data_IF_625666527492
#
_entry.id   IF_625666527492
#
_cell.length_a   1.000
_cell.length_b   1.000
_cell.length_c   1.000
_cell.angle_alpha   90.00
_cell.angle_beta   90.00
_cell.angle_gamma   90.00
#
_symmetry.space_group_name_H-M   'P 1'
#
loop_
_entity.id
_entity.type
_entity.pdbx_description
1 polymer ?
#
# COMPACT_ATOMS: atom_id res chain seq x y z
N UNK A 1 -21.83 -61.65 -13.85
CA UNK A 1 -20.42 -61.26 -13.83
C UNK A 1 -19.88 -60.09 -14.33
N UNK A 2 -20.91 -59.48 -15.48
CA UNK A 2 -20.20 -58.32 -16.80
C UNK A 2 -21.02 -57.54 -16.32
N UNK A 3 -21.57 -56.74 -15.29
CA UNK A 3 -22.39 -55.68 -14.79
C UNK A 3 -21.40 -54.71 -14.16
N UNK A 4 -20.44 -55.97 -12.63
CA UNK A 4 -19.55 -54.84 -12.05
C UNK A 4 -18.76 -54.43 -12.96
N UNK A 5 -18.30 -54.75 -13.83
CA UNK A 5 -17.00 -54.09 -14.72
C UNK A 5 -17.42 -52.82 -15.43
N UNK A 6 -18.26 -52.64 -15.68
CA UNK A 6 -18.77 -51.39 -16.27
C UNK A 6 -19.20 -50.70 -15.13
N UNK A 7 -19.43 -50.74 -14.42
CA UNK A 7 -19.80 -50.22 -13.14
C UNK A 7 -18.57 -49.43 -12.65
N UNK A 8 -17.60 -50.54 -12.52
CA UNK A 8 -16.45 -50.28 -11.53
C UNK A 8 -15.50 -48.95 -12.58
N UNK A 9 -15.61 -49.58 -14.37
CA UNK A 9 -14.88 -48.61 -14.83
C UNK A 9 -15.51 -46.78 -14.88
N UNK A 10 -16.91 -46.86 -14.69
CA UNK A 10 -17.71 -45.49 -14.59
C UNK A 10 -17.18 -44.94 -13.39
N UNK A 11 -17.02 -45.59 -12.60
CA UNK A 11 -16.77 -45.16 -11.72
C UNK A 11 -15.11 -44.59 -11.13
N UNK A 12 -14.26 -45.21 -11.78
CA UNK A 12 -12.90 -45.20 -11.31
C UNK A 12 -12.32 -43.41 -12.67
N UNK A 13 -12.85 -43.42 -13.24
CA UNK A 13 -13.34 -42.55 -14.51
C UNK A 13 -13.82 -40.90 -14.14
N UNK A 14 -14.90 -41.36 -13.14
CA UNK A 14 -15.20 -40.04 -12.34
C UNK A 14 -14.17 -39.30 -11.14
N UNK A 15 -13.74 -40.55 -10.53
CA UNK A 15 -12.44 -40.21 -9.43
C UNK A 15 -11.22 -40.07 -10.24
N UNK A 16 -11.19 -40.07 -11.28
CA UNK A 16 -9.64 -40.00 -11.83
C UNK A 16 -10.06 -38.40 -12.57
N UNK A 17 -11.28 -38.04 -12.87
CA UNK A 17 -11.33 -35.90 -13.57
C UNK A 17 -11.34 -35.68 -12.34
N UNK A 18 -11.92 -36.16 -10.86
CA UNK A 18 -12.31 -35.34 -9.56
C UNK A 18 -10.56 -34.92 -8.96
N UNK A 19 -9.77 -35.99 -9.34
CA UNK A 19 -8.62 -35.91 -8.81
C UNK A 19 -7.54 -34.80 -10.06
N UNK A 20 -7.90 -34.70 -11.01
CA UNK A 20 -7.01 -33.91 -11.44
C UNK A 20 -7.63 -32.61 -11.43
N UNK A 21 -9.12 -32.42 -11.28
CA UNK A 21 -9.10 -30.82 -10.93
C UNK A 21 -9.10 -30.18 -9.77
N UNK A 22 -9.16 -31.29 -8.79
CA UNK A 22 -8.60 -30.52 -7.24
C UNK A 22 -7.38 -30.42 -7.29
N UNK A 23 -6.67 -30.86 -8.29
CA UNK A 23 -4.76 -30.65 -9.18
C UNK A 23 -4.82 -28.99 -9.49
N UNK A 24 -5.62 -29.19 -10.55
CA UNK A 24 -5.84 -27.16 -11.27
C UNK A 24 -5.91 -26.74 -10.33
N UNK A 25 -6.84 -26.80 -9.49
CA UNK A 25 -7.87 -25.51 -8.49
C UNK A 25 -6.63 -25.27 -7.36
N UNK A 26 -6.18 -26.31 -6.71
CA UNK A 26 -4.97 -26.22 -5.56
C UNK A 26 -3.63 -25.53 -6.14
N UNK A 27 -3.28 -25.70 -7.34
CA UNK A 27 -2.28 -24.95 -8.48
C UNK A 27 -2.76 -23.85 -8.40
N UNK A 28 -3.79 -23.72 -8.91
CA UNK A 28 -4.39 -22.23 -8.92
C UNK A 28 -4.63 -21.27 -7.59
N UNK A 29 -4.83 -21.65 -6.88
CA UNK A 29 -5.21 -21.61 -5.05
C UNK A 29 -3.49 -21.06 -4.64
N UNK A 30 -2.36 -21.66 -4.72
CA UNK A 30 -0.85 -21.66 -4.43
C UNK A 30 -0.40 -20.48 -4.99
N UNK A 31 -0.94 -20.58 -6.09
CA UNK A 31 -0.56 -19.24 -7.38
C UNK A 31 -0.93 -17.94 -7.02
N UNK A 32 -2.11 -18.02 -6.90
CA UNK A 32 -3.03 -16.30 -6.32
C UNK A 32 -2.56 -16.81 -5.28
N UNK A 33 -2.05 -17.07 -3.71
CA UNK A 33 -1.68 -17.01 -2.63
C UNK A 33 -0.19 -16.54 -2.58
N UNK A 34 0.48 -17.22 -3.18
CA UNK A 34 2.11 -16.69 -3.07
C UNK A 34 1.64 -14.74 -4.51
N UNK A 35 1.18 -14.94 -5.17
CA UNK A 35 0.56 -13.53 -5.78
C UNK A 35 0.22 -12.52 -4.99
N UNK A 36 -1.08 -12.71 -4.09
CA UNK A 36 -1.50 -12.02 -2.77
C UNK A 36 -0.50 -11.24 -1.70
N UNK A 37 0.64 -13.07 -1.31
CA UNK A 37 1.74 -12.37 -0.36
C UNK A 37 3.11 -11.15 -1.00
N UNK A 38 3.08 -11.60 -2.67
CA UNK A 38 3.59 -10.30 -3.27
C UNK A 38 3.58 -9.44 -3.25
N UNK A 39 2.22 -8.52 -3.60
CA UNK A 39 1.40 -7.60 -3.04
C UNK A 39 1.69 -7.08 -2.18
N UNK A 40 1.03 -7.76 -1.08
CA UNK A 40 1.17 -6.83 0.49
C UNK A 40 2.82 -6.45 0.66
N UNK A 41 4.10 -7.29 0.43
CA UNK A 41 5.03 -6.90 0.44
C UNK A 41 5.69 -5.49 -0.24
N UNK A 42 5.28 -5.62 -1.50
CA UNK A 42 5.36 -4.38 -2.42
C UNK A 42 4.99 -3.42 -1.73
N UNK A 43 3.55 -3.33 -1.10
CA UNK A 43 2.46 -1.88 -0.75
C UNK A 43 3.91 -1.74 0.69
N UNK A 44 4.02 -2.46 1.41
CA UNK A 44 4.40 -2.03 2.28
C UNK A 44 6.36 -1.11 2.44
N UNK A 45 6.73 -1.85 1.73
CA UNK A 45 8.24 -1.27 1.09
C UNK A 45 7.94 -0.04 0.13
N UNK A 46 6.68 0.05 -0.37
CA UNK A 46 6.27 1.29 -1.22
C UNK A 46 6.05 2.36 -0.32
N UNK A 47 5.45 2.41 0.61
CA UNK A 47 4.86 3.39 1.88
C UNK A 47 5.87 3.14 2.52
N UNK A 48 7.06 2.42 2.94
CA UNK A 48 8.01 2.90 3.55
C UNK A 48 8.88 3.77 3.10
N UNK A 49 9.45 3.84 1.40
CA UNK A 49 10.02 4.70 1.11
C UNK A 49 9.45 5.73 0.82
N UNK A 50 7.73 6.10 0.33
CA UNK A 50 6.80 7.65 0.63
C UNK A 50 7.23 8.23 1.87
N UNK A 51 7.62 7.60 2.97
CA UNK A 51 7.69 8.18 4.65
C UNK A 51 9.18 8.66 4.57
N UNK A 52 10.07 7.95 3.65
CA UNK A 52 11.40 7.98 3.92
C UNK A 52 11.72 9.47 3.29
N UNK A 53 11.08 9.75 2.51
CA UNK A 53 11.76 10.45 1.13
C UNK A 53 10.72 11.99 1.80
N UNK A 54 9.69 11.96 2.03
CA UNK A 54 8.75 12.95 2.48
C UNK A 54 9.37 13.52 3.84
N UNK A 55 9.89 12.62 5.12
CA UNK A 55 10.34 13.06 5.95
C UNK A 55 11.87 13.90 5.46
N UNK A 56 12.27 13.39 4.87
CA UNK A 56 13.75 13.98 4.31
C UNK A 56 13.50 15.05 3.34
N UNK A 57 12.26 15.37 2.72
CA UNK A 57 12.12 16.63 2.15
C UNK A 57 11.54 17.47 3.02
N UNK A 58 10.80 17.63 4.13
CA UNK A 58 10.45 18.20 4.88
C UNK A 58 11.81 18.70 5.93
N UNK A 59 12.72 18.32 6.04
CA UNK A 59 13.93 18.33 6.50
C UNK A 59 14.84 19.47 5.70
N UNK A 60 14.83 19.08 4.29
CA UNK A 60 14.96 19.92 2.85
C UNK A 60 14.65 21.08 3.00
N UNK A 61 13.22 21.07 3.50
CA UNK A 61 12.61 22.57 2.87
C UNK A 61 12.70 23.80 4.25
N UNK A 62 13.43 24.38 3.68
CA UNK A 62 13.38 26.13 4.85
C UNK A 62 12.52 27.16 4.78
N UNK A 63 11.60 27.50 5.58
CA UNK A 63 10.27 28.31 5.88
C UNK A 63 10.69 29.79 5.95
N UNK A 64 10.47 30.52 5.68
CA UNK A 64 10.78 32.16 6.06
C UNK A 64 9.47 32.10 6.88
N UNK A 65 9.51 32.58 8.23
CA UNK A 65 8.56 33.30 8.98
C UNK A 65 7.99 34.65 8.33
N UNK A 66 6.83 34.23 8.29
CA UNK A 66 6.03 35.35 7.48
C UNK A 66 5.71 36.68 8.08
N UNK A 67 6.03 37.15 9.27
CA UNK A 67 6.38 37.65 10.64
C UNK A 67 7.73 38.61 11.38
N UNK A 68 8.76 37.63 11.48
CA UNK A 68 10.39 37.96 11.98
C UNK A 68 11.51 37.66 10.70
N UNK A 69 10.88 37.17 9.49
CA UNK A 69 11.31 36.48 8.43
C UNK A 69 12.38 35.71 8.75
N UNK A 70 12.34 34.84 9.85
CA UNK A 70 13.45 33.70 10.56
C UNK A 70 13.28 33.09 9.20
N UNK A 71 14.67 32.34 8.76
CA UNK A 71 14.69 30.74 7.92
C UNK A 71 14.65 29.55 8.98
N UNK A 72 13.80 29.18 8.90
CA UNK A 72 13.82 27.34 10.00
C UNK A 72 13.27 26.39 9.20
N UNK A 73 13.69 24.65 9.25
CA UNK A 73 13.00 23.99 8.70
C UNK A 73 11.26 23.86 9.30
N UNK A 74 10.87 23.49 7.87
CA UNK A 74 9.23 23.00 7.41
C UNK A 74 9.26 21.83 8.77
N UNK A 75 9.90 20.80 9.41
CA UNK A 75 9.34 20.05 10.38
C UNK A 75 9.06 21.11 12.00
N UNK A 76 9.18 22.18 11.67
CA UNK A 76 8.44 22.52 12.83
C UNK A 76 7.11 23.34 13.03
N UNK A 77 6.19 23.09 14.05
CA UNK A 77 4.79 24.21 13.63
C UNK A 77 4.69 24.90 13.74
N UNK A 78 6.00 25.68 14.65
CA UNK A 78 5.87 26.78 15.35
C UNK A 78 7.22 27.64 14.41
N UNK A 79 7.49 28.97 14.61
CA UNK A 79 8.46 29.46 14.36
C UNK A 79 9.48 29.91 15.71
N UNK A 80 11.05 29.29 15.22
CA UNK A 80 11.89 29.37 16.81
C UNK A 80 12.42 30.36 17.26
N UNK A 81 11.62 31.79 16.70
CA UNK A 81 11.90 33.53 16.79
C UNK A 81 10.86 34.31 17.26
N UNK A 82 9.56 34.02 16.75
CA UNK A 82 8.87 34.36 17.12
C UNK A 82 7.68 34.16 17.62
N UNK A 83 7.53 32.59 17.74
CA UNK A 83 6.74 31.71 18.08
C UNK A 83 5.37 31.42 17.42
N UNK A 84 5.20 32.25 16.00
CA UNK A 84 4.06 32.12 15.59
C UNK A 84 3.47 30.51 15.26
N UNK A 85 2.41 30.34 15.11
CA UNK A 85 1.92 28.43 14.35
C UNK A 85 1.66 29.35 12.75
N UNK A 86 2.78 29.08 12.28
CA UNK A 86 3.23 29.06 10.84
C UNK A 86 2.29 28.10 9.72
N UNK A 87 1.87 27.28 10.61
CA UNK A 87 1.04 26.00 9.88
C UNK A 87 -0.18 26.13 9.27
N UNK A 88 -0.49 27.49 9.62
CA UNK A 88 -2.17 28.21 9.13
C UNK A 88 -1.50 29.28 8.60
N UNK A 89 -1.23 29.08 7.02
CA UNK A 89 -1.35 29.62 5.77
C UNK A 89 -3.11 30.76 6.00
N UNK A 90 -2.33 31.64 7.03
CA UNK A 90 -3.33 32.86 6.94
C UNK A 90 -3.42 33.38 5.78
N UNK A 91 -3.52 33.33 5.08
CA UNK A 91 -3.85 34.06 3.32
C UNK A 91 -4.04 35.42 3.83
N UNK A 92 -3.67 36.23 4.00
CA UNK A 92 -4.18 37.23 4.37
C UNK A 92 -5.21 38.04 3.46
N UNK A 93 -6.39 38.53 3.92
CA UNK A 93 -7.56 39.10 3.20
C UNK A 93 -7.36 40.15 2.08
N UNK A 94 -7.19 40.12 1.16
CA UNK A 94 -6.77 40.73 0.08
C UNK A 94 -7.98 41.87 0.18
N UNK A 95 -7.64 43.37 0.43
CA UNK A 95 -8.47 44.30 1.11
C UNK A 95 -9.33 44.28 -0.48
N UNK A 96 -10.51 44.26 -0.29
CA UNK A 96 -11.37 44.67 -1.34
C UNK A 96 -11.87 45.85 -1.53
N UNK A 97 -11.45 46.54 -2.93
CA UNK A 97 -11.14 48.05 -3.01
C UNK A 97 -12.18 49.11 -2.45
#
# INVERSE_FOLDING_TARGET
>A
MKSAKMTTSIAVDIILIFSAMFIVVTIAALWFALSASKIKHRKELLETRMKIIDKHFNDMLRIECPYCRTIYSANRDECPNCKANTKKILFPEIPAA
#
